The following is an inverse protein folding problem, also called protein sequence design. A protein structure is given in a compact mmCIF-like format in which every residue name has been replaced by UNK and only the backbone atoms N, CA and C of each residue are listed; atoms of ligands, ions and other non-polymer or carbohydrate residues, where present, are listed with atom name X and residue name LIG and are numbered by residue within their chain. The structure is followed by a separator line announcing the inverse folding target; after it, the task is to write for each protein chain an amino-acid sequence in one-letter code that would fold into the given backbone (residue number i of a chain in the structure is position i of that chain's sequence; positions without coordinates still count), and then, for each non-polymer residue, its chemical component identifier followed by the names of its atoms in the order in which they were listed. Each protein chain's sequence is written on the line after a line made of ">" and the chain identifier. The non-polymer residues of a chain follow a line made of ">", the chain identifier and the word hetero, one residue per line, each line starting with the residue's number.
data_IF_105722635392
#
_entry.id   IF_105722635392
#
_cell.length_a   1.000
_cell.length_b   1.000
_cell.length_c   1.000
_cell.angle_alpha   90.00
_cell.angle_beta   90.00
_cell.angle_gamma   90.00
#
_symmetry.space_group_name_H-M   'P 1'
#
loop_
_entity.id
_entity.type
_entity.pdbx_description
1 polymer ?
#
# COMPACT_ATOMS: atom_id res chain seq x y z
N UNK A 1 11.96 -12.16 -23.30
CA UNK A 1 13.07 -10.74 -23.27
C UNK A 1 13.77 -10.90 -22.10
N UNK A 2 14.74 -10.73 -22.23
CA UNK A 2 16.07 -10.37 -21.15
C UNK A 2 15.88 -8.74 -20.07
N UNK A 3 15.67 -9.51 -19.02
CA UNK A 3 15.23 -8.00 -18.33
C UNK A 3 16.83 -7.41 -17.76
N UNK A 4 16.75 -5.90 -18.11
CA UNK A 4 18.14 -5.11 -18.29
C UNK A 4 17.90 -3.96 -17.46
N UNK A 5 17.22 -3.86 -16.36
CA UNK A 5 17.25 -2.57 -15.47
C UNK A 5 18.39 -1.73 -15.37
N UNK A 6 17.91 -0.65 -15.13
CA UNK A 6 19.30 0.36 -14.63
C UNK A 6 18.88 1.11 -13.34
N UNK A 7 19.89 1.13 -12.78
CA UNK A 7 19.48 2.12 -11.40
C UNK A 7 19.18 3.50 -11.73
N UNK A 8 18.02 3.89 -11.23
CA UNK A 8 17.14 4.77 -10.99
C UNK A 8 17.25 6.05 -9.86
N UNK A 9 17.14 7.49 -10.28
CA UNK A 9 16.85 8.61 -9.24
C UNK A 9 15.21 9.14 -9.35
N UNK A 10 14.60 8.84 -8.76
CA UNK A 10 13.25 9.05 -8.81
C UNK A 10 13.40 10.59 -7.33
N UNK A 11 12.45 11.42 -7.53
CA UNK A 11 12.43 12.33 -6.55
C UNK A 11 10.54 12.95 -6.71
N UNK A 12 10.34 12.29 -5.32
CA UNK A 12 8.99 12.43 -5.21
C UNK A 12 8.07 13.62 -5.44
N UNK A 13 9.18 14.98 -5.43
CA UNK A 13 8.24 16.03 -5.70
C UNK A 13 8.22 16.14 -7.27
N UNK A 14 8.63 15.42 -7.56
CA UNK A 14 8.35 15.59 -9.32
C UNK A 14 7.32 14.83 -9.45
N UNK A 15 6.37 14.42 -8.77
CA UNK A 15 5.25 13.04 -9.06
C UNK A 15 4.08 13.78 -8.70
N UNK A 16 2.97 13.21 -9.76
CA UNK A 16 1.80 13.80 -9.01
C UNK A 16 1.44 12.80 -8.66
N UNK A 17 0.44 13.05 -7.27
CA UNK A 17 0.14 11.78 -6.48
C UNK A 17 -1.18 11.25 -7.10
N UNK A 18 -1.77 10.08 -7.40
CA UNK A 18 -3.09 9.97 -7.69
C UNK A 18 -4.26 9.03 -7.07
N UNK A 19 -5.56 9.70 -6.79
CA UNK A 19 -6.47 9.18 -5.96
C UNK A 19 -6.72 7.61 -6.27
N UNK A 20 -6.84 6.50 -5.26
CA UNK A 20 -7.00 5.34 -5.26
C UNK A 20 -8.40 4.88 -5.05
N UNK A 21 -9.40 4.54 -5.28
CA UNK A 21 -10.45 4.16 -4.56
C UNK A 21 -11.46 5.17 -4.55
N UNK A 22 -13.01 5.34 -3.91
CA UNK A 22 -13.66 6.26 -4.03
C UNK A 22 -14.14 6.21 -2.81
N UNK A 23 -14.96 7.45 -2.15
CA UNK A 23 -15.12 7.96 -1.04
C UNK A 23 -16.48 6.80 -1.02
N UNK A 24 -16.41 6.29 1.08
CA UNK A 24 -15.23 6.43 1.76
C UNK A 24 -13.85 5.88 1.70
N UNK A 25 -13.73 5.18 0.96
CA UNK A 25 -12.41 4.36 0.77
C UNK A 25 -11.40 4.97 0.03
N UNK A 26 -10.74 6.23 0.81
CA UNK A 26 -9.63 6.97 -0.51
C UNK A 26 -8.52 6.67 0.08
N UNK A 27 -7.32 6.90 -0.68
CA UNK A 27 -6.35 6.75 -0.47
C UNK A 27 -5.07 7.76 -1.60
N UNK A 28 -4.49 8.76 -1.38
CA UNK A 28 -3.46 9.39 -1.74
C UNK A 28 -2.64 8.88 -2.63
N UNK A 29 -2.15 7.73 -3.56
CA UNK A 29 -0.53 7.19 -4.08
C UNK A 29 0.19 7.60 -4.91
N UNK A 30 1.60 7.87 -4.75
CA UNK A 30 2.43 8.20 -5.62
C UNK A 30 3.10 6.41 -5.63
N UNK A 31 3.00 6.21 -6.45
CA UNK A 31 3.89 4.99 -7.21
C UNK A 31 5.37 5.49 -7.61
N UNK A 32 6.69 5.01 -6.75
CA UNK A 32 7.44 5.75 -6.86
C UNK A 32 8.71 4.64 -7.89
N UNK A 33 8.71 4.04 -7.45
CA UNK A 33 9.23 2.33 -8.12
C UNK A 33 8.14 1.74 -8.83
N UNK A 34 8.10 1.43 -10.40
CA UNK A 34 7.55 0.41 -10.67
C UNK A 34 7.88 -0.75 -11.38
N UNK A 35 7.46 -1.48 -12.25
CA UNK A 35 7.95 -2.57 -12.98
C UNK A 35 7.44 -2.16 -14.67
N UNK A 36 6.46 -1.30 -14.47
CA UNK A 36 5.95 -0.81 -15.76
C UNK A 36 7.05 0.26 -16.43
N UNK A 37 7.48 0.87 -15.54
CA UNK A 37 8.54 2.11 -16.01
C UNK A 37 9.68 1.73 -16.02
N UNK A 38 10.31 1.11 -14.57
CA UNK A 38 11.17 0.30 -14.22
C UNK A 38 12.30 -0.66 -14.55
N UNK A 39 11.34 -1.55 -14.71
CA UNK A 39 11.67 -2.99 -15.02
C UNK A 39 11.85 -3.97 -13.33
N UNK A 40 11.20 -3.09 -12.31
CA UNK A 40 11.80 -3.97 -10.95
C UNK A 40 10.80 -4.66 -10.63
N UNK A 41 11.41 -5.60 -9.95
CA UNK A 41 10.91 -6.47 -9.26
C UNK A 41 9.86 -6.26 -8.02
N UNK A 42 9.97 -5.02 -7.19
CA UNK A 42 9.20 -4.85 -6.40
C UNK A 42 8.82 -3.21 -6.86
N UNK A 43 7.41 -2.75 -6.16
CA UNK A 43 6.98 -1.77 -6.19
C UNK A 43 7.29 -0.83 -4.83
N UNK A 44 7.47 0.03 -5.13
CA UNK A 44 7.53 1.02 -4.06
C UNK A 44 6.91 2.09 -4.07
N UNK A 45 5.98 2.73 -3.12
CA UNK A 45 5.26 3.99 -3.29
C UNK A 45 4.69 4.41 -1.51
N UNK A 46 4.20 6.09 -2.05
CA UNK A 46 4.36 6.24 -0.23
C UNK A 46 2.56 7.00 -0.76
N UNK A 47 2.15 6.70 0.67
CA UNK A 47 0.54 6.90 0.56
C UNK A 47 0.09 8.52 1.42
N UNK A 48 -1.07 8.90 1.34
CA UNK A 48 -1.68 10.17 1.72
C UNK A 48 -2.97 9.46 2.47
N UNK A 49 -3.21 9.74 4.00
CA UNK A 49 -4.71 9.14 4.20
C UNK A 49 -4.60 10.56 4.71
N UNK A 50 -6.23 11.20 4.72
CA UNK A 50 -6.87 12.33 5.88
C UNK A 50 -7.62 11.53 6.91
N UNK A 51 -7.85 12.18 8.47
CA UNK A 51 -8.40 11.34 9.24
C UNK A 51 -9.78 11.11 9.16
N UNK A 52 -10.15 10.20 9.39
CA UNK A 52 -11.06 9.04 8.94
C UNK A 52 -11.36 8.53 7.73
N UNK A 53 -10.23 9.01 6.35
CA UNK A 53 -10.07 7.65 5.63
C UNK A 53 -10.06 6.66 5.57
N UNK A 54 -10.25 5.92 5.15
CA UNK A 54 -9.73 4.28 4.82
C UNK A 54 -9.74 3.85 3.74
N UNK A 55 -9.21 2.71 3.55
CA UNK A 55 -8.64 1.65 1.76
C UNK A 55 -10.08 0.76 2.17
N UNK A 56 -9.94 0.83 0.46
CA UNK A 56 -11.47 -1.26 0.63
C UNK A 56 -10.37 -1.89 1.27
N UNK A 57 -10.89 -3.18 1.32
CA UNK A 57 -10.41 -4.32 2.24
C UNK A 57 -9.87 -5.14 0.45
N UNK A 58 -8.42 -5.39 1.01
CA UNK A 58 -7.65 -5.64 -0.18
C UNK A 58 -7.17 -7.32 0.17
N UNK A 59 -7.18 -8.35 -0.34
CA UNK A 59 -6.73 -9.52 -0.06
C UNK A 59 -5.68 -9.68 -1.35
N UNK A 60 -4.73 -11.05 -0.63
CA UNK A 60 -2.91 -11.00 -1.24
C UNK A 60 -3.62 -13.00 -0.96
N UNK A 61 -4.60 -13.39 -0.98
CA UNK A 61 -4.92 -14.75 -1.00
C UNK A 61 -4.75 -15.59 -2.10
N UNK A 62 -4.77 -16.61 -2.78
CA UNK A 62 -4.20 -17.54 -3.79
C UNK A 62 -5.36 -17.38 -5.01
N UNK A 63 -6.24 -16.98 -4.58
CA UNK A 63 -7.80 -16.97 -5.33
C UNK A 63 -8.11 -15.36 -4.73
N UNK A 64 -8.74 -14.85 -5.90
CA UNK A 64 -10.07 -13.43 -5.26
C UNK A 64 -11.30 -14.21 -4.93
N UNK A 65 -11.96 -13.54 -4.00
CA UNK A 65 -13.29 -13.94 -3.32
C UNK A 65 -14.00 -12.72 -3.33
N UNK A 66 -14.94 -12.08 -3.93
CA UNK A 66 -15.44 -11.10 -3.80
C UNK A 66 -16.51 -10.39 -2.43
N UNK A 67 -16.70 -11.85 -1.67
CA UNK A 67 -17.27 -11.72 -0.49
C UNK A 67 -16.36 -11.58 0.81
N UNK A 68 -14.91 -11.71 0.34
CA UNK A 68 -13.97 -11.63 1.38
C UNK A 68 -13.60 -10.38 1.17
N UNK A 69 -12.84 -9.45 -0.16
CA UNK A 69 -12.31 -8.33 -0.50
C UNK A 69 -13.04 -7.55 -1.80
N UNK A 70 -12.68 -6.48 -1.38
CA UNK A 70 -13.08 -5.65 -2.40
C UNK A 70 -12.16 -5.47 -3.80
N UNK A 71 -10.67 -5.48 -3.48
CA UNK A 71 -9.41 -5.60 -4.82
C UNK A 71 -8.24 -6.73 -4.21
N UNK A 72 -7.79 -7.35 -5.15
CA UNK A 72 -6.99 -8.71 -4.93
C UNK A 72 -5.74 -8.20 -5.51
N UNK A 73 -4.82 -8.94 -5.28
CA UNK A 73 -3.41 -8.36 -5.90
C UNK A 73 -2.46 -10.13 -6.34
N UNK A 74 -3.26 -10.88 -5.92
CA UNK A 74 -2.50 -12.51 -5.81
C UNK A 74 -1.93 -12.36 -4.58
N UNK A 75 -0.89 -13.72 -4.01
CA UNK A 75 0.22 -13.23 -3.24
C UNK A 75 1.20 -12.60 -3.45
N UNK A 76 1.70 -11.51 -2.38
CA UNK A 76 2.62 -10.67 -2.28
C UNK A 76 3.06 -10.64 -1.05
N UNK A 77 4.57 -9.78 -1.04
CA UNK A 77 4.76 -9.83 0.41
C UNK A 77 5.12 -8.38 0.46
N UNK A 78 4.62 -7.34 1.54
CA UNK A 78 4.21 -6.30 1.55
C UNK A 78 4.83 -5.50 2.77
N UNK A 79 5.45 -4.46 3.12
CA UNK A 79 5.86 -3.73 4.35
C UNK A 79 5.04 -2.04 4.04
N UNK A 80 4.63 -1.80 5.56
CA UNK A 80 4.50 -0.33 5.14
C UNK A 80 5.00 0.04 6.22
N UNK A 81 5.94 1.13 6.04
CA UNK A 81 6.30 2.15 6.74
C UNK A 81 5.66 3.43 7.41
N UNK A 82 5.04 3.99 8.72
CA UNK A 82 4.78 4.77 8.94
C UNK A 82 5.50 6.02 9.32
N UNK A 83 5.66 7.19 8.17
CA UNK A 83 6.64 8.64 8.52
C UNK A 83 5.63 9.13 9.73
N UNK A 84 4.18 9.63 9.62
CA UNK A 84 3.75 10.45 10.34
C UNK A 84 2.19 10.00 10.46
N UNK A 85 1.27 10.17 11.39
CA UNK A 85 0.23 10.06 11.69
C UNK A 85 -0.11 8.71 12.39
N UNK A 86 -1.88 8.15 12.37
CA UNK A 86 -1.78 7.26 13.31
C UNK A 86 -2.70 6.40 12.78
N UNK A 87 -2.14 4.36 11.94
CA UNK A 87 -3.70 3.85 11.50
C UNK A 87 -3.95 3.01 12.01
N UNK A 88 -4.98 2.54 11.80
CA UNK A 88 -5.00 0.95 11.65
C UNK A 88 -5.69 -0.32 11.20
N UNK A 89 -4.55 -1.14 10.97
CA UNK A 89 -4.74 -2.22 10.16
C UNK A 89 -5.06 -3.26 10.85
N UNK A 90 -6.36 -3.56 9.88
CA UNK A 90 -7.30 -4.66 10.63
C UNK A 90 -6.91 -5.65 9.31
N UNK A 91 -6.79 -7.46 10.10
CA UNK A 91 -6.79 -8.12 9.09
C UNK A 91 -7.54 -9.17 9.42
N UNK A 92 -7.51 -10.60 9.28
CA UNK A 92 -8.42 -11.86 9.37
C UNK A 92 -8.16 -11.96 11.00
N UNK A 93 -7.12 -11.97 11.64
CA UNK A 93 -7.19 -12.01 13.34
C UNK A 93 -6.69 -11.48 13.71
N UNK A 94 -6.84 -9.84 13.62
CA UNK A 94 -6.58 -9.19 14.78
C UNK A 94 -6.46 -7.66 14.33
N UNK A 95 -6.09 -6.72 15.19
CA UNK A 95 -5.76 -5.17 14.60
C UNK A 95 -4.49 -4.68 14.69
N UNK A 96 -3.80 -3.74 14.02
CA UNK A 96 -2.43 -3.29 14.41
C UNK A 96 -3.10 -1.80 14.61
N UNK A 97 -2.43 -0.98 15.61
CA UNK A 97 -2.58 0.35 15.95
C UNK A 97 -1.06 0.18 15.54
N UNK A 98 -0.61 1.77 14.61
CA UNK A 98 0.80 1.69 14.23
C UNK A 98 0.64 3.20 14.24
N UNK A 99 1.80 4.10 14.85
CA UNK A 99 2.00 5.24 14.79
C UNK A 99 3.29 5.76 14.00
N UNK A 100 3.93 6.54 14.47
CA UNK A 100 4.87 6.68 13.31
C UNK A 100 6.84 6.26 13.86
N UNK A 101 7.16 5.90 12.85
CA UNK A 101 8.32 4.82 12.88
C UNK A 101 7.79 3.15 13.01
N UNK A 102 7.07 2.79 13.15
CA UNK A 102 5.97 1.79 12.90
C UNK A 102 6.16 0.85 11.52
N UNK A 103 6.78 -0.26 11.31
CA UNK A 103 6.10 -1.21 10.25
C UNK A 103 5.66 -2.55 10.50
N UNK A 104 4.99 -2.63 9.96
CA UNK A 104 4.51 -3.54 9.39
C UNK A 104 4.59 -4.59 8.28
N UNK A 105 4.44 -5.81 8.49
CA UNK A 105 4.76 -7.19 7.60
C UNK A 105 3.48 -7.17 6.89
N UNK A 106 2.95 -7.72 5.90
CA UNK A 106 1.69 -7.74 5.24
C UNK A 106 1.99 -8.95 4.51
N UNK A 107 1.72 -10.09 5.35
CA UNK A 107 2.55 -11.23 4.89
C UNK A 107 1.27 -12.14 3.69
N UNK A 108 1.40 -12.76 2.72
CA UNK A 108 0.80 -13.23 1.61
C UNK A 108 -0.51 -14.64 2.39
N UNK A 109 -1.46 -14.13 1.86
CA UNK A 109 -2.55 -15.18 2.15
C UNK A 109 -4.05 -15.06 3.31
N UNK A 110 -3.76 -13.48 3.66
CA UNK A 110 -4.82 -12.11 4.19
C UNK A 110 -5.29 -11.78 3.53
N UNK A 111 -6.46 -11.17 4.28
CA UNK A 111 -7.28 -9.77 3.74
C UNK A 111 -6.82 -8.88 4.76
N UNK A 112 -6.83 -7.51 4.51
CA UNK A 112 -6.52 -6.57 4.88
C UNK A 112 -7.39 -5.52 4.51
N UNK A 113 -7.55 -4.36 5.87
CA UNK A 113 -7.93 -2.81 5.82
C UNK A 113 -7.34 -1.87 6.41
N UNK A 114 -7.63 -0.98 5.89
CA UNK A 114 -6.61 0.31 6.71
C UNK A 114 -7.35 1.50 6.56
N UNK A 115 -6.98 1.52 8.00
CA UNK A 115 -7.83 3.36 8.14
C UNK A 115 -7.13 4.62 9.15
N UNK A 116 -6.97 5.81 8.68
CA UNK A 116 -6.87 7.05 9.51
C UNK A 116 -7.37 7.36 11.29
N UNK A 117 -7.08 6.77 12.05
CA UNK A 117 -7.84 7.04 13.34
C UNK A 117 -6.78 8.36 13.75
N UNK A 118 -6.02 8.80 13.01
CA UNK A 118 -5.33 10.02 14.07
C UNK A 118 -6.71 10.87 13.39
N UNK A 119 -5.93 12.14 13.87
CA UNK A 119 -6.58 13.64 14.20
C UNK A 119 -5.53 14.58 12.72
N UNK A 120 -4.84 13.87 11.97
CA UNK A 120 -3.93 14.43 11.22
C UNK A 120 -3.58 14.06 10.07
N UNK A 121 -3.18 14.65 8.84
CA UNK A 121 -2.90 13.27 7.66
C UNK A 121 -2.03 12.31 7.92
N UNK A 122 -1.79 10.98 8.10
CA UNK A 122 -0.98 10.03 8.03
C UNK A 122 -0.25 9.84 6.17
N UNK A 123 0.88 9.71 6.84
CA UNK A 123 1.91 9.76 5.78
C UNK A 123 2.88 8.31 5.37
N UNK A 124 3.07 7.44 4.67
CA UNK A 124 3.55 6.23 4.61
C UNK A 124 4.59 5.72 3.47
N UNK A 125 5.29 5.01 3.46
CA UNK A 125 5.81 4.20 2.43
C UNK A 125 5.50 2.68 2.43
N UNK A 126 5.11 2.12 1.05
CA UNK A 126 4.95 0.75 1.36
C UNK A 126 6.24 -0.02 0.30
N UNK A 127 5.91 -0.96 0.34
CA UNK A 127 6.85 -1.74 -0.25
C UNK A 127 6.18 -3.24 -0.95
N UNK A 128 6.20 -3.68 -1.82
CA UNK A 128 5.31 -4.84 -2.33
C UNK A 128 6.45 -5.66 -3.60
N UNK A 129 6.58 -7.04 -3.34
CA UNK A 129 6.88 -7.94 -4.46
C UNK A 129 6.13 -8.91 -4.34
N UNK A 130 5.94 -9.87 -5.63
CA UNK A 130 6.73 -9.33 -6.98
C UNK A 130 5.60 -7.81 -7.08
N UNK A 131 6.37 -7.24 -8.12
CA UNK A 131 5.62 -6.29 -8.37
C UNK A 131 4.23 -5.82 -9.21
N UNK A 132 3.26 -5.26 -8.57
CA UNK A 132 1.59 -5.18 -9.03
C UNK A 132 1.90 -4.29 -10.18
N UNK A 133 2.73 -3.20 -9.97
CA UNK A 133 2.45 -1.94 -10.73
C UNK A 133 3.76 -1.30 -11.46
#
# INVERSE_FOLDING_TARGET
>A
MDRNPRPVHVKLAELTPVDAGSAPTKVRINRIITRAEHQSELTQGVCWMDPGEQTNRWSSRESFDPAEADHWYGPVDETYYVIRGRLRLTWDEGVFELGPDDTVYLAPGWTYHLENVGDEPAFFVYNMTPAQE
#
